data_IF_779985961172
#
_entry.id   IF_779985961172
#
_cell.length_a   1.000
_cell.length_b   1.000
_cell.length_c   1.000
_cell.angle_alpha   90.00
_cell.angle_beta   90.00
_cell.angle_gamma   90.00
#
_symmetry.space_group_name_H-M   'P 1'
#
loop_
_entity.id
_entity.type
_entity.pdbx_description
1 polymer ?
#
# COMPACT_ATOMS: atom_id res chain seq x y z
N UNK A 1 14.00 -45.34 18.80
CA UNK A 1 14.47 -44.39 18.19
C UNK A 1 14.88 -43.41 18.73
N UNK A 2 16.05 -42.56 18.53
CA UNK A 2 17.12 -41.85 19.23
C UNK A 2 16.74 -40.30 19.02
N UNK A 3 16.88 -39.68 20.43
CA UNK A 3 16.52 -38.30 20.93
C UNK A 3 17.14 -37.70 19.52
N UNK A 4 18.44 -37.80 19.63
CA UNK A 4 19.14 -37.31 17.95
C UNK A 4 18.14 -36.84 17.03
N UNK A 5 17.48 -37.97 16.60
CA UNK A 5 16.52 -37.97 15.18
C UNK A 5 14.97 -36.83 15.47
N UNK A 6 14.91 -37.02 16.69
CA UNK A 6 13.24 -36.05 16.84
C UNK A 6 14.13 -34.87 17.20
N UNK A 7 15.49 -34.41 17.59
CA UNK A 7 16.03 -33.37 17.57
C UNK A 7 15.74 -32.85 16.32
N UNK A 8 16.90 -33.57 15.38
CA UNK A 8 17.22 -33.35 13.96
C UNK A 8 16.12 -33.10 13.14
N UNK A 9 14.51 -34.05 13.27
CA UNK A 9 13.22 -33.86 12.69
C UNK A 9 12.97 -32.43 13.04
N UNK A 10 12.82 -31.69 14.21
CA UNK A 10 12.49 -30.67 15.02
C UNK A 10 13.28 -29.58 14.39
N UNK A 11 14.27 -29.75 13.97
CA UNK A 11 15.37 -28.60 13.82
C UNK A 11 14.92 -28.41 12.29
N UNK A 12 14.92 -29.38 11.49
CA UNK A 12 14.63 -28.95 10.65
C UNK A 12 13.24 -28.98 9.68
N UNK A 13 12.03 -28.94 10.64
CA UNK A 13 10.90 -28.46 10.48
C UNK A 13 10.75 -27.00 10.59
N UNK A 14 11.60 -26.64 12.06
CA UNK A 14 11.46 -25.70 12.20
C UNK A 14 12.65 -24.33 11.35
N UNK A 15 13.77 -24.94 10.41
CA UNK A 15 14.03 -24.59 9.83
C UNK A 15 13.09 -23.76 8.21
N UNK A 16 12.22 -25.53 7.85
CA UNK A 16 11.58 -25.47 6.84
C UNK A 16 10.30 -24.14 6.98
N UNK A 17 9.78 -24.26 8.14
CA UNK A 17 9.00 -23.30 8.55
C UNK A 17 9.18 -21.68 8.18
N UNK A 18 10.45 -21.63 8.70
CA UNK A 18 11.00 -20.40 7.98
C UNK A 18 11.31 -20.03 7.16
N UNK A 19 11.77 -20.72 6.22
CA UNK A 19 12.13 -20.78 4.73
C UNK A 19 11.04 -20.56 4.19
N UNK A 20 10.03 -21.44 4.60
CA UNK A 20 8.46 -21.12 3.91
C UNK A 20 7.70 -19.61 4.46
N UNK A 21 7.86 -18.99 5.64
CA UNK A 21 7.56 -17.97 6.33
C UNK A 21 8.31 -16.77 5.01
N UNK A 22 9.86 -16.74 5.39
CA UNK A 22 10.62 -15.70 4.53
C UNK A 22 9.76 -16.18 2.94
N UNK A 23 10.01 -17.19 2.22
CA UNK A 23 9.11 -16.89 0.62
C UNK A 23 7.93 -15.93 0.53
N UNK A 24 6.48 -16.62 1.83
CA UNK A 24 6.13 -15.82 1.65
C UNK A 24 5.78 -14.34 1.80
N UNK A 25 6.73 -14.03 2.93
CA UNK A 25 6.97 -12.58 2.81
C UNK A 25 7.49 -11.86 2.33
N UNK A 26 8.63 -12.34 1.03
CA UNK A 26 9.26 -12.01 -0.18
C UNK A 26 8.28 -12.02 -1.57
N UNK A 27 6.85 -13.09 -1.41
CA UNK A 27 6.10 -12.73 -2.45
C UNK A 27 5.19 -11.81 -2.09
N UNK A 28 4.49 -11.65 -0.92
CA UNK A 28 4.03 -10.44 -0.21
C UNK A 28 4.49 -9.00 -0.75
N UNK A 29 5.85 -8.99 -0.30
CA UNK A 29 6.32 -7.75 -1.03
C UNK A 29 6.79 -7.38 -2.38
N UNK A 30 6.66 -8.82 -3.68
CA UNK A 30 6.60 -8.48 -4.98
C UNK A 30 5.27 -8.60 -5.48
N UNK A 31 4.41 -8.19 -4.66
CA UNK A 31 2.89 -7.44 -5.89
C UNK A 31 3.24 -5.99 -5.91
N UNK A 32 3.86 -5.89 -6.57
CA UNK A 32 3.86 -4.24 -7.58
C UNK A 32 2.91 -4.87 -8.27
N UNK A 33 1.61 -4.54 -8.15
CA UNK A 33 0.18 -4.47 -8.77
C UNK A 33 1.11 -4.65 -9.94
N UNK A 34 0.66 -5.38 -11.12
CA UNK A 34 0.25 -5.16 -12.22
C UNK A 34 -0.16 -4.26 -13.08
N UNK A 35 -1.05 -4.07 -12.61
CA UNK A 35 -2.72 -3.97 -12.77
C UNK A 35 -1.89 -2.28 -12.78
N UNK A 36 -1.33 -1.53 -12.04
CA UNK A 36 -1.03 -0.17 -12.08
C UNK A 36 0.23 0.14 -12.84
N UNK A 37 0.90 -0.46 -12.80
CA UNK A 37 1.64 -0.62 -14.23
C UNK A 37 1.13 -0.40 -15.28
N UNK A 38 0.19 -1.10 -15.76
CA UNK A 38 -0.52 -1.13 -17.20
C UNK A 38 -1.08 0.01 -17.45
N UNK A 39 -1.87 0.54 -16.20
CA UNK A 39 -2.58 1.71 -16.10
C UNK A 39 -1.58 2.91 -16.04
N UNK A 40 -0.40 2.84 -15.68
CA UNK A 40 0.81 3.87 -15.62
C UNK A 40 0.86 4.13 -16.96
N UNK A 41 1.15 2.69 -17.85
CA UNK A 41 1.92 2.85 -19.23
C UNK A 41 0.43 3.40 -20.12
N UNK A 42 -0.63 3.16 -19.88
CA UNK A 42 -1.92 3.47 -21.08
C UNK A 42 -2.11 4.99 -20.45
N UNK A 43 -1.62 5.49 -19.36
CA UNK A 43 -1.85 6.77 -19.17
C UNK A 43 -1.01 7.82 -19.39
N UNK A 44 0.33 7.14 -19.27
CA UNK A 44 1.99 7.63 -19.99
C UNK A 44 1.55 7.77 -22.10
N UNK A 45 0.77 6.70 -22.52
CA UNK A 45 -0.10 6.76 -23.69
C UNK A 45 -0.88 7.59 -24.66
N UNK A 46 -1.04 8.45 -23.18
CA UNK A 46 -2.50 9.09 -23.97
C UNK A 46 -1.90 10.50 -23.35
N UNK A 47 -1.01 10.79 -22.48
CA UNK A 47 -0.67 12.12 -22.62
C UNK A 47 0.89 12.16 -23.50
N UNK A 48 1.50 11.55 -24.24
CA UNK A 48 2.18 11.12 -25.35
C UNK A 48 1.76 12.11 -26.69
N UNK A 49 0.29 11.69 -26.56
CA UNK A 49 -0.10 12.70 -27.87
C UNK A 49 -0.73 13.70 -27.20
N UNK A 50 -1.53 13.72 -25.66
CA UNK A 50 -2.06 15.25 -25.93
C UNK A 50 -1.04 16.33 -25.19
N UNK A 51 -0.09 15.99 -24.04
CA UNK A 51 0.74 16.77 -23.37
C UNK A 51 1.99 16.10 -23.00
N UNK A 52 2.88 16.12 -24.38
CA UNK A 52 4.09 15.24 -24.00
C UNK A 52 5.24 16.11 -23.13
N UNK A 53 5.25 17.04 -22.59
CA UNK A 53 5.84 17.58 -21.58
C UNK A 53 5.45 17.28 -20.03
N UNK A 54 4.31 17.12 -20.13
CA UNK A 54 3.67 15.85 -19.09
C UNK A 54 3.89 14.62 -19.02
N UNK A 55 3.84 14.40 -20.01
CA UNK A 55 4.15 13.00 -20.13
C UNK A 55 5.65 12.27 -19.63
N UNK A 56 6.62 13.80 -20.47
CA UNK A 56 7.84 13.26 -19.80
C UNK A 56 7.93 13.58 -18.19
N UNK A 57 7.42 14.52 -17.39
CA UNK A 57 7.44 14.47 -16.28
C UNK A 57 6.59 13.33 -15.74
N UNK A 58 5.70 12.40 -16.19
CA UNK A 58 4.81 11.71 -15.42
C UNK A 58 5.91 10.29 -15.98
N UNK A 59 6.75 9.70 -16.54
CA UNK A 59 7.16 9.03 -16.86
C UNK A 59 8.33 8.80 -15.70
N UNK A 60 9.22 10.21 -15.32
CA UNK A 60 10.52 10.65 -14.42
C UNK A 60 10.07 9.54 -13.06
N UNK A 61 8.34 10.39 -12.60
CA UNK A 61 7.68 10.04 -11.61
C UNK A 61 7.27 8.87 -11.25
N UNK A 62 7.19 7.86 -12.12
CA UNK A 62 6.90 6.25 -12.97
C UNK A 62 8.26 5.51 -12.30
N UNK A 63 9.45 6.32 -13.18
CA UNK A 63 10.61 5.58 -12.90
C UNK A 63 10.87 5.26 -11.74
N UNK A 64 10.70 6.72 -10.89
CA UNK A 64 11.66 6.99 -9.35
C UNK A 64 10.32 5.96 -8.71
N UNK A 65 9.49 5.77 -8.89
CA UNK A 65 8.31 5.33 -7.68
C UNK A 65 8.93 3.95 -7.98
N UNK A 66 8.77 3.45 -9.14
CA UNK A 66 9.53 1.71 -9.09
C UNK A 66 10.39 1.59 -8.42
N UNK A 67 11.78 2.70 -8.83
CA UNK A 67 12.86 2.63 -8.02
C UNK A 67 12.60 2.31 -6.84
N UNK A 68 12.17 3.16 -5.85
CA UNK A 68 11.71 3.26 -4.64
C UNK A 68 11.16 2.16 -3.52
N UNK A 69 9.85 1.26 -4.79
CA UNK A 69 9.26 0.45 -4.71
C UNK A 69 10.59 -0.96 -4.47
N UNK A 70 11.02 -0.94 -5.40
CA UNK A 70 12.25 -2.12 -5.57
C UNK A 70 13.07 -2.41 -4.13
N UNK A 71 13.65 -0.83 -4.29
CA UNK A 71 14.96 -0.64 -3.18
C UNK A 71 14.17 -0.40 -1.65
N UNK A 72 13.28 -0.58 -1.43
CA UNK A 72 12.05 -0.91 0.14
C UNK A 72 12.06 -1.81 0.70
N UNK A 73 11.95 -3.15 -0.62
CA UNK A 73 12.00 -4.07 -0.40
C UNK A 73 13.07 -5.39 0.05
N UNK A 74 14.16 -4.16 -0.49
CA UNK A 74 15.63 -4.85 0.14
C UNK A 74 16.01 -4.25 1.62
N UNK A 75 15.54 -3.14 1.84
CA UNK A 75 16.03 -2.40 3.33
C UNK A 75 15.32 -2.90 4.48
N UNK A 76 14.83 -4.00 4.60
CA UNK A 76 14.69 -4.79 5.69
C UNK A 76 12.72 -4.83 5.82
N UNK A 77 12.30 -4.48 7.19
CA UNK A 77 11.08 -5.05 7.39
C UNK A 77 9.70 -4.02 7.67
N UNK A 78 11.13 -2.62 8.22
CA UNK A 78 10.44 -1.34 8.62
C UNK A 78 10.72 -0.07 7.44
N UNK A 79 10.45 0.51 7.70
CA UNK A 79 10.17 2.11 6.85
C UNK A 79 9.89 3.19 7.54
N UNK A 80 10.82 4.30 7.47
CA UNK A 80 10.05 5.01 8.69
C UNK A 80 8.85 5.66 8.05
N UNK A 81 7.75 6.57 8.81
CA UNK A 81 6.74 7.21 8.59
C UNK A 81 7.15 7.90 6.79
N UNK A 82 8.12 8.68 7.21
CA UNK A 82 8.18 10.01 5.84
C UNK A 82 8.49 9.20 4.78
N UNK A 83 9.10 7.78 4.67
CA UNK A 83 9.51 7.00 3.67
C UNK A 83 8.00 6.71 2.81
N UNK A 84 7.08 6.06 4.05
CA UNK A 84 6.05 5.19 3.15
C UNK A 84 4.61 6.41 3.25
N UNK A 85 4.82 7.60 3.73
CA UNK A 85 4.30 9.41 3.04
C UNK A 85 4.47 9.59 1.88
N UNK A 86 6.03 9.73 1.16
CA UNK A 86 6.52 10.14 0.54
C UNK A 86 5.73 9.30 -0.34
N UNK A 87 6.56 7.89 -0.38
CA UNK A 87 5.61 6.98 -1.48
C UNK A 87 4.14 7.15 -1.99
N UNK A 88 3.28 6.86 -1.12
CA UNK A 88 1.57 7.17 -0.69
C UNK A 88 1.51 8.71 -1.82
N UNK A 89 2.32 9.51 -1.49
CA UNK A 89 1.95 11.01 -1.89
C UNK A 89 2.54 10.95 -3.29
N UNK A 90 3.98 9.90 -4.23
CA UNK A 90 3.93 10.20 -5.54
C UNK A 90 3.18 9.52 -6.04
N UNK A 91 2.56 8.25 -5.60
CA UNK A 91 1.50 7.20 -6.01
C UNK A 91 0.34 8.13 -6.18
N UNK A 92 -0.48 8.79 -5.18
CA UNK A 92 -1.49 9.85 -5.50
C UNK A 92 -1.53 10.82 -6.06
N UNK A 93 -0.49 11.65 -6.58
CA UNK A 93 0.23 12.60 -7.52
C UNK A 93 -0.27 11.90 -9.03
N UNK A 94 0.55 10.79 -9.11
CA UNK A 94 0.72 10.01 -10.69
C UNK A 94 -1.23 9.40 -10.68
N UNK A 95 -1.79 9.26 -9.85
CA UNK A 95 -2.87 8.88 -9.84
C UNK A 95 -4.37 10.10 -10.04
N UNK A 96 -3.99 11.18 -9.60
CA UNK A 96 -3.84 12.50 -10.13
C UNK A 96 -4.44 13.00 -11.34
N UNK A 97 -3.32 12.93 -12.20
CA UNK A 97 -3.01 13.09 -13.24
C UNK A 97 -3.77 12.17 -14.09
N UNK A 98 -3.93 10.67 -13.53
CA UNK A 98 -4.57 10.08 -14.18
C UNK A 98 -6.71 10.59 -14.07
N UNK A 99 -6.53 11.01 -13.06
CA UNK A 99 -7.93 10.71 -12.60
C UNK A 99 -8.67 12.22 -12.83
N UNK A 100 -7.66 13.01 -12.82
CA UNK A 100 -7.86 14.55 -12.73
C UNK A 100 -8.48 14.95 -11.27
N UNK A 101 -9.98 15.50 -11.80
CA UNK A 101 -10.92 16.21 -10.38
C UNK A 101 -11.40 15.09 -10.08
N UNK A 102 -11.87 13.75 -10.65
CA UNK A 102 -12.55 12.46 -9.85
C UNK A 102 -11.65 12.44 -8.35
N UNK A 103 -10.02 12.43 -8.79
CA UNK A 103 -9.74 12.35 -7.37
C UNK A 103 -9.60 13.25 -6.48
N UNK A 104 -9.29 13.70 -5.30
CA UNK A 104 -8.61 14.43 -4.17
C UNK A 104 -8.38 13.62 -2.92
N UNK A 105 -7.19 14.02 -2.86
CA UNK A 105 -6.75 13.83 -1.04
C UNK A 105 -6.11 14.70 -0.51
N UNK A 106 -5.81 14.28 0.60
CA UNK A 106 -5.08 15.33 2.02
C UNK A 106 -4.26 14.16 3.04
N UNK A 107 -2.50 14.88 2.79
CA UNK A 107 -1.75 14.32 3.60
C UNK A 107 -1.48 15.19 4.89
N UNK A 108 -1.55 15.09 6.24
CA UNK A 108 -1.63 15.79 6.93
C UNK A 108 -0.87 15.05 8.60
N UNK A 109 0.50 14.45 8.18
CA UNK A 109 0.96 14.07 9.05
C UNK A 109 2.15 14.66 9.83
N UNK A 110 2.12 14.72 11.00
CA UNK A 110 3.12 15.83 11.86
C UNK A 110 4.34 15.37 12.12
N UNK A 111 5.50 16.09 11.48
CA UNK A 111 6.97 16.18 11.28
C UNK A 111 7.43 15.36 12.51
N UNK A 112 6.68 15.61 13.86
CA UNK A 112 7.84 14.36 15.04
C UNK A 112 7.06 13.12 14.52
N UNK A 113 6.18 12.73 14.43
CA UNK A 113 5.62 11.45 14.16
C UNK A 113 6.33 10.87 12.70
N UNK A 114 7.63 11.45 12.14
CA UNK A 114 7.74 11.09 10.70
C UNK A 114 8.86 10.16 10.87
N UNK A 115 10.04 10.32 11.89
CA UNK A 115 11.16 9.56 12.25
C UNK A 115 10.60 8.22 12.58
N UNK A 116 9.26 7.75 13.19
CA UNK A 116 8.98 6.67 13.58
C UNK A 116 8.59 5.82 12.57
N UNK A 117 7.95 4.11 12.79
CA UNK A 117 8.36 3.50 11.93
C UNK A 117 6.90 2.69 11.47
N UNK A 118 7.14 1.89 10.59
CA UNK A 118 5.58 1.34 10.12
C UNK A 118 6.32 0.23 9.34
N UNK A 119 5.38 -1.18 9.38
CA UNK A 119 6.04 -1.81 8.52
C UNK A 119 5.98 -1.34 6.90
N UNK A 120 7.41 -2.17 6.59
CA UNK A 120 6.79 -1.37 5.19
C UNK A 120 5.52 -1.42 3.97
N UNK A 121 5.50 -0.72 3.31
CA UNK A 121 4.39 -0.90 2.22
C UNK A 121 2.89 -1.04 3.24
N UNK A 122 2.80 -0.28 4.23
CA UNK A 122 1.68 -0.28 5.22
C UNK A 122 0.45 0.80 4.60
N UNK A 123 0.89 1.90 4.03
CA UNK A 123 -0.16 3.33 3.52
C UNK A 123 -0.27 2.89 2.45
N UNK A 124 0.67 2.56 1.53
CA UNK A 124 0.22 2.58 -0.40
C UNK A 124 -1.06 1.32 -0.39
N UNK A 125 -1.22 0.40 0.23
CA UNK A 125 -2.23 -1.11 0.20
C UNK A 125 -3.72 -0.13 0.30
N UNK A 126 -3.46 0.60 1.09
CA UNK A 126 -4.95 1.23 1.95
C UNK A 126 -5.30 2.55 0.75
N UNK A 127 -4.54 2.72 -0.15
CA UNK A 127 -4.62 4.38 -0.92
C UNK A 127 -4.98 3.49 -1.53
N UNK A 128 -4.55 2.12 -2.85
CA UNK A 128 -5.16 1.38 -3.37
C UNK A 128 -6.00 0.76 -3.76
N UNK A 129 -6.69 0.13 -2.41
CA UNK A 129 -8.40 -0.39 -1.92
C UNK A 129 -8.79 0.85 -1.66
N UNK A 130 -8.45 1.94 -1.76
CA UNK A 130 -9.87 2.89 -2.37
C UNK A 130 -9.57 3.17 -3.33
N UNK A 131 -8.95 3.26 -4.13
CA UNK A 131 -9.03 3.59 -5.56
C UNK A 131 -9.64 2.42 -6.38
N UNK A 132 -9.80 1.07 -5.93
CA UNK A 132 -10.49 0.27 -6.71
C UNK A 132 -11.86 -0.02 -6.24
N UNK A 133 -12.16 -0.51 -5.05
CA UNK A 133 -13.44 -0.08 -4.32
C UNK A 133 -14.54 0.99 -4.74
N UNK A 134 -14.03 2.30 -5.13
CA UNK A 134 -14.77 3.53 -5.12
C UNK A 134 -15.24 3.61 -6.71
N UNK A 135 -16.30 3.60 -7.21
CA UNK A 135 -16.85 4.74 -8.48
C UNK A 135 -16.63 5.72 -7.96
N UNK A 136 -15.60 6.54 -8.63
CA UNK A 136 -15.75 8.07 -9.32
C UNK A 136 -15.71 9.01 -10.09
N UNK A 137 -16.19 9.88 -10.20
CA UNK A 137 -16.21 10.86 -11.35
C UNK A 137 -16.31 11.93 -10.68
N UNK A 138 -15.79 13.39 -11.38
CA UNK A 138 -16.25 14.64 -11.80
C UNK A 138 -17.25 15.02 -10.86
N UNK A 139 -18.39 14.61 -10.84
CA UNK A 139 -19.21 14.52 -9.88
C UNK A 139 -19.46 14.08 -8.63
N UNK A 140 -18.75 12.96 -8.75
CA UNK A 140 -18.90 12.04 -7.61
C UNK A 140 -17.52 11.85 -7.16
N UNK A 141 -16.49 12.60 -6.81
CA UNK A 141 -15.20 12.43 -6.35
C UNK A 141 -14.68 11.29 -5.71
N UNK A 142 -13.63 10.95 -5.26
CA UNK A 142 -12.90 10.32 -4.25
C UNK A 142 -12.28 10.86 -3.81
N UNK A 143 -12.57 11.37 -2.19
CA UNK A 143 -11.71 12.00 -1.16
C UNK A 143 -11.09 11.12 0.00
N UNK A 144 -9.73 11.30 -0.15
CA UNK A 144 -8.61 10.44 0.51
C UNK A 144 -7.90 11.06 1.57
N UNK A 145 -7.82 11.05 2.58
CA UNK A 145 -7.20 11.34 3.97
C UNK A 145 -6.06 10.94 4.66
N UNK A 146 -5.05 11.40 4.38
CA UNK A 146 -4.30 10.17 5.37
C UNK A 146 -3.66 11.31 6.46
N UNK A 147 -3.95 10.81 7.85
CA UNK A 147 -3.56 11.60 8.98
C UNK A 147 -2.93 10.49 10.23
N UNK A 148 -2.59 11.16 11.41
CA UNK A 148 -2.07 11.03 12.22
C UNK A 148 -3.19 10.81 13.61
N UNK A 149 -3.13 10.32 14.37
CA UNK A 149 -4.41 10.05 15.46
C UNK A 149 -3.86 9.24 16.58
N UNK A 150 -3.53 9.65 17.96
CA UNK A 150 -3.41 8.87 19.09
C UNK A 150 -2.30 7.69 19.05
N UNK A 151 -1.08 8.23 17.76
CA UNK A 151 -0.22 6.71 17.64
C UNK A 151 -0.64 5.83 16.58
N UNK A 152 -1.95 6.13 15.76
CA UNK A 152 -2.02 5.73 14.73
C UNK A 152 -1.96 6.41 13.14
N UNK A 153 -1.37 5.65 12.28
CA UNK A 153 -1.65 6.38 10.91
C UNK A 153 -3.11 5.77 10.29
N UNK A 154 -3.76 6.98 10.23
CA UNK A 154 -5.38 6.51 9.72
C UNK A 154 -5.68 6.99 7.85
N UNK A 155 -6.12 6.04 7.36
CA UNK A 155 -6.24 6.32 6.07
C UNK A 155 -7.90 6.28 5.48
N UNK A 156 -8.97 7.62 5.57
CA UNK A 156 -9.81 7.93 4.83
C UNK A 156 -10.52 7.97 3.85
N UNK A 157 -11.35 7.31 3.25
CA UNK A 157 -12.46 7.65 2.20
C UNK A 157 -13.47 8.06 2.17
N UNK A 158 -14.37 8.72 1.26
CA UNK A 158 -15.52 8.67 1.21
C UNK A 158 -16.19 7.73 0.28
N UNK A 159 -17.29 6.80 0.81
CA UNK A 159 -17.41 5.83 0.15
C UNK A 159 -18.54 5.95 -1.46
N UNK A 160 -17.82 6.35 -2.38
CA UNK A 160 -18.68 5.85 -3.69
C UNK A 160 -19.02 4.91 -3.99
N UNK A 161 -20.02 4.23 -3.22
CA UNK A 161 -20.40 2.39 -3.88
C UNK A 161 -20.17 1.80 -5.30
N UNK A 162 -19.30 1.22 -5.58
CA UNK A 162 -19.54 0.64 -7.08
C UNK A 162 -20.55 -0.77 -7.08
N UNK A 163 -21.97 -0.39 -7.45
CA UNK A 163 -22.73 -1.45 -7.91
C UNK A 163 -22.33 -2.71 -8.20
N UNK A 164 -20.93 -2.43 -9.04
CA UNK A 164 -20.37 -4.12 -9.56
C UNK A 164 -19.47 -4.49 -8.60
N UNK A 165 -19.72 -5.77 -8.55
CA UNK A 165 -18.68 -6.45 -7.23
C UNK A 165 -17.09 -6.92 -8.19
N UNK A 166 -16.26 -5.91 -7.73
CA UNK A 166 -15.32 -6.30 -8.32
C UNK A 166 -14.48 -7.63 -7.14
N UNK A 167 -14.83 -8.66 -8.20
CA UNK A 167 -13.85 -9.78 -7.62
C UNK A 167 -12.60 -9.29 -6.97
N UNK A 168 -12.44 -9.07 -5.88
CA UNK A 168 -11.22 -8.29 -5.20
C UNK A 168 -11.02 -9.57 -3.53
N UNK A 169 -9.90 -10.19 -3.86
CA UNK A 169 -9.73 -11.52 -3.38
C UNK A 169 -9.02 -10.53 -1.18
N UNK A 170 -9.33 -9.43 -1.93
CA UNK A 170 -8.83 -8.20 -0.09
C UNK A 170 -7.72 -8.97 0.22
N UNK A 171 -6.93 -8.68 -0.62
CA UNK A 171 -5.52 -9.28 -0.80
C UNK A 171 -4.40 -8.17 -0.21
N UNK A 172 -4.84 -7.27 -0.56
CA UNK A 172 -3.83 -5.91 0.11
C UNK A 172 -4.38 -5.71 1.54
N UNK A 173 -5.36 -5.76 1.85
CA UNK A 173 -5.51 -5.55 3.63
C UNK A 173 -5.10 -6.68 3.88
N UNK A 174 -5.34 -8.15 3.46
CA UNK A 174 -5.31 -9.52 4.06
C UNK A 174 -3.35 -9.30 4.29
N UNK A 175 -2.81 -9.56 3.42
CA UNK A 175 -1.20 -9.03 3.50
C UNK A 175 -0.89 -8.00 4.73
N UNK A 176 -1.25 -7.10 4.66
CA UNK A 176 -1.31 -5.58 5.70
C UNK A 176 -1.03 -6.35 7.16
N UNK A 177 -2.72 -6.92 7.34
CA UNK A 177 -2.85 -7.63 8.70
C UNK A 177 -1.79 -9.15 9.14
N UNK A 178 -1.09 -9.86 7.80
CA UNK A 178 -0.64 -10.63 7.76
C UNK A 178 0.68 -10.28 8.37
N UNK A 179 1.35 -9.01 8.11
CA UNK A 179 2.64 -8.31 7.80
C UNK A 179 2.88 -8.12 10.13
N UNK A 180 1.34 -7.40 10.00
CA UNK A 180 1.26 -7.13 11.60
C UNK A 180 1.90 -7.76 12.64
N UNK A 181 0.60 -9.26 12.13
CA UNK A 181 1.22 -10.25 12.71
C UNK A 181 2.25 -11.19 13.06
N UNK A 182 3.15 -11.42 11.78
CA UNK A 182 4.26 -11.62 11.64
C UNK A 182 5.51 -10.99 12.61
N UNK A 183 5.29 -9.44 12.96
CA UNK A 183 6.11 -7.94 13.87
C UNK A 183 5.37 -8.73 15.31
N UNK A 184 4.78 -9.81 15.59
CA UNK A 184 3.55 -9.45 16.42
C UNK A 184 2.91 -8.85 17.33
N UNK A 185 2.84 -7.64 16.65
CA UNK A 185 1.73 -6.42 16.50
C UNK A 185 0.46 -6.27 16.37
N UNK A 186 -0.89 -6.13 17.16
CA UNK A 186 -1.84 -6.19 16.70
C UNK A 186 -2.09 -4.35 16.81
N UNK A 187 -1.94 -4.31 15.05
CA UNK A 187 -1.56 -2.68 14.45
C UNK A 187 -2.75 -2.98 13.48
N UNK A 188 -3.50 -3.55 13.21
CA UNK A 188 -4.54 -3.01 11.73
C UNK A 188 -6.27 -3.29 12.81
N UNK A 189 -6.90 -1.67 11.86
CA UNK A 189 -7.72 -1.42 12.75
C UNK A 189 -9.01 -1.19 11.38
N UNK A 190 -10.31 -1.21 10.91
CA UNK A 190 -11.57 -1.18 10.47
C UNK A 190 -12.04 -0.56 10.71
N UNK A 191 -12.82 0.78 10.35
CA UNK A 191 -13.68 1.07 10.85
C UNK A 191 -14.77 1.36 9.25
N UNK A 192 -15.83 1.13 8.92
CA UNK A 192 -16.72 1.60 8.03
C UNK A 192 -18.30 2.01 8.46
N UNK A 193 -18.39 2.83 8.02
CA UNK A 193 -20.19 3.74 7.86
C UNK A 193 -20.36 3.72 6.38
N UNK A 194 -21.91 4.15 6.28
CA UNK A 194 -23.06 3.84 5.25
C UNK A 194 -21.44 5.71 4.04
N UNK A 195 -20.96 6.29 4.57
CA UNK A 195 -20.49 7.48 4.13
C UNK A 195 -19.17 7.16 4.00
N UNK A 196 -18.39 6.68 4.86
CA UNK A 196 -17.31 6.35 4.49
C UNK A 196 -16.21 5.10 5.28
N UNK A 197 -15.06 4.67 4.52
CA UNK A 197 -14.63 3.52 5.33
C UNK A 197 -12.90 4.09 5.67
N UNK A 198 -12.30 3.52 7.16
CA UNK A 198 -11.42 3.65 7.09
C UNK A 198 -10.32 3.01 8.13
N UNK A 199 -9.03 2.88 7.48
CA UNK A 199 -8.00 1.64 7.60
C UNK A 199 -7.08 2.48 8.93
N UNK A 200 -6.73 2.13 10.21
CA UNK A 200 -5.81 2.77 11.17
C UNK A 200 -5.30 1.84 11.29
N UNK A 201 -3.52 1.69 11.11
CA UNK A 201 -2.94 1.13 11.45
C UNK A 201 -1.42 1.61 12.31
N UNK A 202 -1.35 0.61 13.12
CA UNK A 202 -0.54 0.91 14.61
C UNK A 202 1.15 1.57 14.28
N UNK A 203 1.21 2.53 14.48
CA UNK A 203 2.73 3.06 14.67
C UNK A 203 3.92 1.94 15.89
N UNK A 204 5.38 1.51 15.33
CA UNK A 204 5.99 1.18 16.15
C UNK A 204 6.94 2.27 16.61
#
# INVERSE_FOLDING_TARGET
MSEHAKVHHKLERSRLERSREEAINLMMRQQIQPHFLFNALATLKTLIVKDPGMAQNYLVQLSDFLRITIASVKNGELASIDQEIKLCEDYLNMQKIRFGEALHYQVDVSLDVREKQLPIFSIQPLVDNVLKHNSFTVQNPVRICVDERDGWIVVRNNKNIQYQKVESNGSGLRNLVERYKYLFVQGVEIDESNDFFEVRIRIL
#
